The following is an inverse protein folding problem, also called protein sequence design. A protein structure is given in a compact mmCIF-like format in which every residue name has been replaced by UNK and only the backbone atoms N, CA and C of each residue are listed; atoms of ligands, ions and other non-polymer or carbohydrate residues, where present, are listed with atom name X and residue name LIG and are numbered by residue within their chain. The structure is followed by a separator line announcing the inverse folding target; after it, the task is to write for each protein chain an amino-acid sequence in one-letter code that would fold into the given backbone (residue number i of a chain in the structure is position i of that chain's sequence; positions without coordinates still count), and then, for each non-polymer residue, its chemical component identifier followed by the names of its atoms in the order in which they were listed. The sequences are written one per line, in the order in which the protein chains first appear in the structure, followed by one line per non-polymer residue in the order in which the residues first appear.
data_IF_520505286762
#
_entry.id   IF_520505286762
#
_cell.length_a   1.000
_cell.length_b   1.000
_cell.length_c   1.000
_cell.angle_alpha   90.00
_cell.angle_beta   90.00
_cell.angle_gamma   90.00
#
_symmetry.space_group_name_H-M   'P 1'
#
loop_
_entity.id
_entity.type
_entity.pdbx_description
1 polymer ?
#
# COMPACT_ATOMS: atom_id res chain seq x y z
N UNK A 1 25.31 26.20 6.38
CA UNK A 1 25.74 25.90 5.25
C UNK A 1 26.14 26.60 4.35
N UNK A 2 27.12 26.29 3.17
CA UNK A 2 27.58 27.49 2.26
C UNK A 2 26.26 27.63 1.03
N UNK A 3 25.85 29.02 1.22
CA UNK A 3 25.11 29.18 0.25
C UNK A 3 25.33 28.86 -1.57
N UNK A 4 24.84 28.00 -1.78
CA UNK A 4 24.97 27.74 -3.21
C UNK A 4 24.08 28.18 -4.38
N UNK A 5 24.40 28.86 -4.87
CA UNK A 5 23.72 29.54 -5.74
C UNK A 5 23.14 29.23 -6.79
N UNK A 6 23.58 28.28 -7.44
CA UNK A 6 22.37 27.10 -8.29
C UNK A 6 22.55 25.87 -7.67
N UNK A 7 21.07 25.14 -7.71
CA UNK A 7 21.00 23.62 -7.89
C UNK A 7 20.60 23.31 -9.24
N UNK A 8 20.78 22.02 -9.25
CA UNK A 8 20.78 21.57 -10.68
C UNK A 8 18.51 20.77 -10.54
N UNK A 9 18.58 20.69 -8.82
CA UNK A 9 17.08 20.79 -9.23
C UNK A 9 16.89 21.07 -7.52
N UNK A 10 15.39 21.24 -7.03
CA UNK A 10 14.73 22.07 -6.09
C UNK A 10 13.79 20.96 -5.94
N UNK A 11 13.28 20.51 -4.78
CA UNK A 11 12.12 19.75 -4.47
C UNK A 11 11.77 20.69 -3.03
N UNK A 12 10.19 20.83 -3.24
CA UNK A 12 9.50 21.20 -2.44
C UNK A 12 8.71 20.45 -1.91
N UNK A 13 8.77 20.16 -0.29
CA UNK A 13 8.01 19.14 0.58
C UNK A 13 8.82 17.63 0.70
N UNK A 14 8.97 17.63 2.14
CA UNK A 14 10.33 16.52 2.38
C UNK A 14 8.93 15.63 2.65
N UNK A 15 8.07 14.73 2.35
CA UNK A 15 7.28 13.87 2.19
C UNK A 15 8.05 12.98 1.95
N UNK A 16 6.75 11.62 1.86
CA UNK A 16 7.52 10.56 1.61
C UNK A 16 8.20 10.60 0.13
N UNK A 17 7.30 11.06 -0.86
CA UNK A 17 7.57 11.67 -2.18
C UNK A 17 8.81 12.30 -2.44
N UNK A 18 8.29 13.50 -1.82
CA UNK A 18 9.60 14.54 -2.11
C UNK A 18 11.44 14.13 -1.50
N UNK A 19 11.08 12.89 -0.43
CA UNK A 19 12.26 12.31 0.35
C UNK A 19 12.70 11.37 -1.24
N UNK A 20 11.85 10.59 -1.45
CA UNK A 20 12.21 9.46 -2.22
C UNK A 20 13.17 10.51 -4.11
N UNK A 21 12.17 11.92 -4.13
CA UNK A 21 12.51 12.39 -5.10
C UNK A 21 14.32 13.02 -4.81
N UNK A 22 14.36 12.98 -3.45
CA UNK A 22 15.61 13.86 -3.26
C UNK A 22 16.56 13.03 -2.99
N UNK A 23 16.29 11.29 -2.86
CA UNK A 23 17.53 10.36 -2.74
C UNK A 23 17.71 10.12 -4.45
N UNK A 24 16.68 9.89 -5.02
CA UNK A 24 17.11 9.61 -6.46
C UNK A 24 17.46 10.12 -7.11
N UNK A 25 17.43 11.59 -7.04
CA UNK A 25 17.98 13.28 -7.95
C UNK A 25 19.86 13.30 -7.01
N UNK A 26 19.56 13.05 -6.12
CA UNK A 26 20.83 13.38 -5.35
C UNK A 26 22.26 12.05 -5.57
N UNK A 27 21.38 10.85 -6.15
CA UNK A 27 22.26 10.24 -6.85
C UNK A 27 22.79 10.71 -8.04
N UNK A 28 22.14 11.57 -8.90
CA UNK A 28 22.60 11.79 -10.50
C UNK A 28 23.44 13.29 -9.85
N UNK A 29 22.66 13.91 -9.85
CA UNK A 29 22.94 15.69 -9.61
C UNK A 29 23.98 15.88 -8.41
N UNK A 30 25.04 17.25 -8.50
CA UNK A 30 25.69 17.40 -7.82
C UNK A 30 24.65 18.29 -6.31
N UNK A 31 23.96 19.44 -6.82
CA UNK A 31 23.51 20.04 -6.10
C UNK A 31 21.93 20.16 -5.98
N UNK A 32 21.49 19.35 -5.19
CA UNK A 32 19.42 18.89 -4.87
C UNK A 32 18.96 19.66 -3.43
N UNK A 33 18.28 20.52 -3.43
CA UNK A 33 17.91 21.08 -2.61
C UNK A 33 16.57 20.69 -2.34
N UNK A 34 16.37 20.48 -1.16
CA UNK A 34 15.03 19.99 -1.16
C UNK A 34 14.63 21.02 0.40
N UNK A 35 13.37 21.49 -0.09
CA UNK A 35 12.78 22.79 1.47
C UNK A 35 11.32 21.90 1.87
N UNK A 36 11.11 22.34 3.14
CA UNK A 36 10.07 22.01 3.55
C UNK A 36 9.27 23.02 4.11
N UNK A 37 8.02 22.81 4.36
CA UNK A 37 7.00 24.22 5.36
C UNK A 37 7.11 24.33 6.55
N UNK A 38 6.83 22.66 7.06
CA UNK A 38 6.67 22.21 8.24
C UNK A 38 7.57 22.48 9.49
N UNK A 39 7.52 22.20 10.10
CA UNK A 39 8.58 22.18 11.04
C UNK A 39 9.41 21.02 11.39
N UNK A 40 8.83 19.95 10.46
CA UNK A 40 9.11 18.67 11.00
C UNK A 40 8.97 17.69 9.55
N UNK A 41 10.25 17.13 8.88
CA UNK A 41 9.94 16.07 8.00
C UNK A 41 9.37 15.63 8.07
N UNK A 42 8.77 14.64 6.70
CA UNK A 42 7.90 12.97 6.67
C UNK A 42 6.81 13.51 6.53
N UNK A 43 6.01 14.12 6.00
CA UNK A 43 4.55 14.64 5.44
C UNK A 43 3.44 14.14 6.36
N UNK A 44 2.95 13.18 5.32
CA UNK A 44 1.97 12.57 5.94
C UNK A 44 2.34 10.88 6.67
N UNK A 45 3.57 10.39 6.69
CA UNK A 45 4.11 9.45 7.81
C UNK A 45 4.83 9.89 8.44
N UNK A 46 4.51 11.46 9.11
CA UNK A 46 4.71 11.98 10.29
C UNK A 46 4.35 11.52 11.27
N UNK A 47 4.56 10.75 12.49
CA UNK A 47 4.10 10.63 13.60
C UNK A 47 3.74 12.12 14.80
N UNK A 48 3.05 12.11 15.59
CA UNK A 48 2.88 13.20 16.86
C UNK A 48 2.01 12.51 17.79
N UNK A 49 1.67 13.13 19.04
CA UNK A 49 1.12 12.95 20.16
C UNK A 49 0.26 14.30 20.05
N UNK A 50 -1.26 14.03 19.26
CA UNK A 50 -1.90 14.80 18.93
C UNK A 50 -3.53 15.04 20.01
N UNK A 51 -3.45 13.83 20.78
CA UNK A 51 -4.45 13.65 21.81
C UNK A 51 -4.10 13.92 23.10
N UNK A 52 -3.37 12.96 24.08
CA UNK A 52 -3.08 12.72 25.18
C UNK A 52 -1.61 12.92 25.54
N UNK A 53 -0.52 12.99 26.29
CA UNK A 53 0.43 12.86 26.53
C UNK A 53 1.00 11.42 26.73
N UNK A 54 2.03 10.97 25.50
CA UNK A 54 2.43 9.35 25.79
C UNK A 54 1.36 8.60 24.50
N UNK A 55 0.60 9.48 23.89
CA UNK A 55 -0.05 8.34 22.97
C UNK A 55 0.25 9.49 21.80
N UNK A 56 1.01 8.06 20.37
CA UNK A 56 1.79 8.57 19.55
C UNK A 56 0.92 8.49 18.40
N UNK A 57 0.10 8.87 17.66
CA UNK A 57 -0.96 9.04 16.21
C UNK A 57 -0.17 9.12 15.01
N UNK A 58 -0.42 8.38 14.13
CA UNK A 58 0.17 9.34 12.75
C UNK A 58 -0.50 9.94 12.35
N UNK A 59 -0.32 10.62 11.71
CA UNK A 59 -1.01 12.23 11.19
C UNK A 59 -2.17 11.99 10.17
N UNK A 60 -1.31 10.72 9.09
CA UNK A 60 -2.33 11.07 8.40
C UNK A 60 -2.06 9.20 7.63
N UNK A 61 -0.81 9.16 7.68
CA UNK A 61 -1.48 7.57 6.92
C UNK A 61 -0.71 6.45 7.78
N UNK A 62 -1.59 5.58 8.15
CA UNK A 62 -1.91 4.40 9.49
C UNK A 62 -0.99 3.36 8.66
N UNK A 63 -0.74 2.67 7.39
CA UNK A 63 -0.53 1.66 6.72
C UNK A 63 0.24 1.68 5.62
N UNK A 64 1.73 1.32 5.48
CA UNK A 64 2.20 1.44 4.07
C UNK A 64 2.52 0.35 3.33
N UNK A 65 1.31 -0.68 2.68
CA UNK A 65 1.26 -1.88 2.10
C UNK A 65 2.16 -1.69 1.07
N UNK A 66 2.03 -0.65 0.02
CA UNK A 66 2.57 -0.14 -1.38
C UNK A 66 4.44 0.29 -1.06
N UNK A 67 4.53 0.51 0.30
CA UNK A 67 5.20 1.22 0.42
C UNK A 67 7.16 -0.15 0.24
N UNK A 68 6.30 -1.21 0.96
CA UNK A 68 6.89 -2.74 0.57
C UNK A 68 7.24 -3.15 -0.74
N UNK A 69 5.90 -2.69 -1.00
CA UNK A 69 6.26 -3.18 -2.43
C UNK A 69 6.83 -2.76 -3.83
N UNK A 70 6.93 -1.87 -2.96
CA UNK A 70 7.52 -0.65 -4.56
C UNK A 70 9.09 -0.87 -4.51
N UNK A 71 9.58 -1.09 -5.56
CA UNK A 71 10.81 -0.97 -6.33
C UNK A 71 12.08 -0.11 -6.32
N UNK A 72 11.21 1.18 -5.77
CA UNK A 72 12.25 2.36 -5.20
C UNK A 72 12.98 2.02 -3.83
N UNK A 73 11.69 1.78 -2.59
CA UNK A 73 11.84 1.29 -1.22
C UNK A 73 12.95 0.02 -1.10
N UNK A 74 12.47 -0.90 -2.16
CA UNK A 74 13.21 -2.15 -1.65
C UNK A 74 15.01 -2.37 -2.62
N UNK A 75 15.54 -0.69 -2.59
CA UNK A 75 16.96 -0.39 -3.32
C UNK A 75 17.09 0.26 -2.20
N UNK A 76 16.49 0.97 -1.21
CA UNK A 76 16.67 1.15 -0.18
C UNK A 76 17.23 0.53 1.21
N UNK A 77 18.58 0.30 1.74
CA UNK A 77 18.80 -0.79 2.37
C UNK A 77 18.05 0.01 3.72
N UNK A 78 16.89 0.28 3.73
CA UNK A 78 16.13 0.83 5.42
C UNK A 78 16.38 0.37 6.70
N UNK A 79 16.63 -0.93 6.40
CA UNK A 79 17.12 -1.60 7.63
C UNK A 79 18.08 -1.40 8.61
N UNK A 80 18.96 -0.57 7.46
CA UNK A 80 20.58 -0.27 8.11
C UNK A 80 20.30 1.19 8.50
N UNK A 81 19.34 1.55 8.37
CA UNK A 81 18.62 2.71 8.86
C UNK A 81 17.84 2.52 10.03
N UNK A 82 17.37 1.73 10.60
CA UNK A 82 16.79 1.27 11.64
C UNK A 82 15.20 1.83 11.21
N UNK A 83 14.57 0.72 10.45
CA UNK A 83 13.17 1.05 9.75
C UNK A 83 12.93 -0.46 9.73
N UNK A 84 12.19 -0.75 10.32
CA UNK A 84 11.19 -2.04 10.94
C UNK A 84 9.75 -2.27 10.47
N UNK A 85 9.91 -3.36 9.51
CA UNK A 85 8.20 -3.47 9.01
C UNK A 85 7.38 -4.40 9.99
N UNK A 86 6.46 -3.52 10.56
CA UNK A 86 5.33 -4.52 11.57
C UNK A 86 4.31 -5.12 10.29
N UNK A 87 4.49 -6.84 10.54
CA UNK A 87 3.43 -7.23 9.60
C UNK A 87 2.86 -8.25 10.02
N UNK A 88 1.02 -7.65 11.30
CA UNK A 88 0.19 -8.10 12.04
C UNK A 88 -0.14 -9.41 11.40
N UNK A 89 -0.38 -10.48 12.08
CA UNK A 89 -0.81 -11.90 11.88
C UNK A 89 -2.74 -11.18 11.33
N UNK A 90 -3.65 -10.44 11.20
CA UNK A 90 -4.64 -9.88 11.43
C UNK A 90 -4.77 -8.43 10.39
N UNK A 91 -3.94 -8.19 9.47
CA UNK A 91 -3.91 -7.02 8.69
C UNK A 91 -5.11 -6.57 8.90
N UNK A 92 -6.47 -7.10 8.70
CA UNK A 92 -7.95 -6.30 8.92
C UNK A 92 -8.75 -7.31 9.17
N UNK A 93 -9.39 -6.35 10.04
CA UNK A 93 -10.86 -7.04 10.75
C UNK A 93 -11.73 -6.05 10.07
N UNK A 94 -13.38 -7.13 10.16
CA UNK A 94 -15.00 -6.17 9.36
C UNK A 94 -15.60 -6.52 10.69
N UNK A 95 -15.89 -6.10 11.64
CA UNK A 95 -16.81 -6.20 12.89
C UNK A 95 -18.05 -6.00 12.04
N UNK A 96 -18.68 -6.91 13.05
CA UNK A 96 -20.75 -6.99 12.63
C UNK A 96 -21.51 -6.60 13.55
N UNK A 97 -22.63 -6.50 13.88
CA UNK A 97 -23.57 -6.27 14.86
C UNK A 97 -23.83 -7.14 15.89
N UNK A 98 -23.56 -8.06 15.54
CA UNK A 98 -23.79 -9.49 16.30
C UNK A 98 -22.19 -9.39 17.52
N UNK A 99 -20.92 -8.37 17.66
CA UNK A 99 -20.25 -9.03 17.85
C UNK A 99 -19.10 -9.29 17.52
N UNK A 100 -19.82 -10.49 16.52
CA UNK A 100 -18.44 -11.42 15.72
C UNK A 100 -17.73 -9.99 14.66
N UNK A 101 -16.74 -10.87 13.88
CA UNK A 101 -16.23 -10.14 12.58
C UNK A 101 -15.25 -11.59 12.12
N UNK A 102 -15.11 -10.61 10.78
CA UNK A 102 -14.57 -11.51 9.41
C UNK A 102 -12.75 -10.95 9.17
N UNK A 103 -11.94 -11.58 9.53
CA UNK A 103 -10.91 -11.73 9.28
C UNK A 103 -9.85 -11.71 7.94
N UNK A 104 -9.27 -11.07 7.96
CA UNK A 104 -8.39 -10.95 6.65
C UNK A 104 -7.00 -11.58 7.67
N UNK A 105 -6.13 -12.44 7.29
CA UNK A 105 -4.99 -13.43 7.61
C UNK A 105 -4.12 -12.41 6.49
N UNK A 106 -2.70 -12.29 6.70
CA UNK A 106 -1.30 -13.16 6.33
C UNK A 106 -1.75 -14.42 5.12
N UNK A 107 -1.87 -15.34 5.69
CA UNK A 107 -2.50 -16.38 4.89
C UNK A 107 -3.66 -16.56 4.00
N UNK A 108 -3.32 -16.75 2.77
CA UNK A 108 -4.69 -16.93 1.82
C UNK A 108 -5.65 -17.65 2.17
N UNK A 109 -5.12 -19.14 2.75
CA UNK A 109 -6.05 -20.31 3.18
C UNK A 109 -6.85 -19.84 4.29
N UNK A 110 -6.28 -19.46 5.29
CA UNK A 110 -6.62 -19.46 6.67
C UNK A 110 -7.79 -18.08 6.09
N UNK A 111 -7.67 -16.92 5.42
CA UNK A 111 -8.66 -16.08 4.96
C UNK A 111 -9.82 -16.77 4.34
N UNK A 112 -9.77 -17.88 2.97
CA UNK A 112 -10.28 -18.33 2.73
C UNK A 112 -11.02 -19.58 3.54
N UNK A 113 -10.77 -20.41 4.46
CA UNK A 113 -10.94 -21.14 5.76
C UNK A 113 -12.57 -20.31 6.29
N UNK A 114 -12.16 -18.96 6.62
CA UNK A 114 -13.03 -18.05 7.29
C UNK A 114 -14.38 -17.65 7.02
N UNK A 115 -14.31 -17.42 5.50
CA UNK A 115 -15.25 -16.68 4.58
C UNK A 115 -15.97 -18.63 4.37
N UNK A 116 -15.88 -19.68 4.88
CA UNK A 116 -16.66 -20.65 4.52
C UNK A 116 -17.11 -20.64 2.62
N UNK A 117 -18.31 -21.01 2.80
CA UNK A 117 -18.87 -21.66 1.53
C UNK A 117 -17.92 -20.76 0.40
N UNK A 118 -17.88 -19.14 0.40
CA UNK A 118 -16.93 -18.23 -0.39
C UNK A 118 -15.90 -18.35 -0.53
N UNK A 119 -15.25 -19.22 0.15
CA UNK A 119 -13.65 -19.49 0.52
C UNK A 119 -12.83 -20.08 -0.72
N UNK A 120 -13.75 -20.92 -1.61
CA UNK A 120 -13.22 -21.54 -2.89
C UNK A 120 -13.05 -20.49 -3.91
N UNK A 121 -13.96 -19.58 -3.86
CA UNK A 121 -14.33 -18.42 -4.87
C UNK A 121 -13.20 -17.46 -4.94
N UNK A 122 -12.64 -17.08 -3.41
CA UNK A 122 -11.89 -16.04 -3.03
C UNK A 122 -10.03 -16.79 -3.28
N UNK A 123 -9.99 -17.62 -3.03
CA UNK A 123 -8.80 -18.35 -3.42
C UNK A 123 -8.65 -18.58 -5.01
N UNK A 124 -9.76 -18.73 -6.10
CA UNK A 124 -9.39 -18.79 -7.09
C UNK A 124 -9.30 -17.57 -8.11
N UNK A 125 -9.46 -16.69 -7.21
CA UNK A 125 -9.67 -15.32 -7.67
C UNK A 125 -8.04 -14.73 -7.11
N UNK A 126 -7.42 -14.92 -6.06
CA UNK A 126 -6.78 -14.29 -5.63
C UNK A 126 -5.35 -15.19 -5.81
N UNK A 127 -5.26 -15.98 -5.44
CA UNK A 127 -4.28 -17.20 -5.61
C UNK A 127 -2.99 -16.91 -7.02
N UNK A 128 -3.46 -16.63 -8.32
CA UNK A 128 -2.77 -16.47 -9.03
C UNK A 128 -2.03 -15.33 -8.79
N UNK A 129 -2.76 -14.35 -8.37
CA UNK A 129 -1.81 -12.90 -7.81
C UNK A 129 -0.61 -13.08 -6.44
N UNK A 130 -1.21 -14.13 -5.71
CA UNK A 130 -0.15 -13.70 -4.97
C UNK A 130 1.05 -14.88 -5.06
N UNK A 131 0.31 -15.76 -5.65
CA UNK A 131 1.74 -16.83 -5.84
C UNK A 131 2.50 -15.83 -6.83
N UNK A 132 2.18 -14.70 -7.87
CA UNK A 132 3.16 -13.89 -8.67
C UNK A 132 3.26 -12.40 -7.86
N UNK A 133 3.24 -12.42 -6.16
CA UNK A 133 3.00 -10.96 -6.39
C UNK A 133 4.31 -9.88 -6.68
N UNK A 134 5.42 -10.62 -6.75
CA UNK A 134 6.82 -9.82 -7.17
C UNK A 134 6.40 -9.38 -8.55
N UNK A 135 5.99 -10.09 -9.55
CA UNK A 135 5.74 -9.40 -11.12
C UNK A 135 4.67 -8.75 -11.01
N UNK A 136 3.42 -8.89 -10.67
CA UNK A 136 2.64 -8.25 -10.03
C UNK A 136 3.07 -7.05 -10.09
N UNK A 137 3.23 -7.04 -8.69
CA UNK A 137 3.52 -5.14 -8.15
C UNK A 137 4.65 -4.61 -8.94
N UNK A 138 5.77 -5.44 -9.46
CA UNK A 138 6.61 -5.18 -10.26
C UNK A 138 6.22 -3.82 -11.78
N UNK A 139 4.92 -4.74 -12.15
CA UNK A 139 4.43 -4.06 -13.85
C UNK A 139 2.91 -3.10 -13.23
N UNK A 140 2.96 -3.24 -11.90
CA UNK A 140 1.86 -2.26 -11.56
C UNK A 140 2.12 -0.90 -11.36
N UNK A 141 3.19 -1.16 -10.95
CA UNK A 141 4.19 0.01 -10.08
C UNK A 141 5.09 0.74 -10.92
N UNK A 142 5.25 -0.03 -12.22
CA UNK A 142 6.50 0.94 -13.32
C UNK A 142 5.70 1.86 -14.04
N UNK A 143 5.87 2.74 -14.88
CA UNK A 143 5.40 3.70 -15.78
C UNK A 143 4.86 3.01 -17.05
N UNK A 144 3.68 2.98 -17.48
CA UNK A 144 3.42 2.42 -18.59
C UNK A 144 3.95 2.23 -19.48
N UNK A 145 3.90 1.01 -19.94
CA UNK A 145 4.55 0.50 -20.93
C UNK A 145 3.81 -1.38 -20.91
N UNK A 146 5.02 -1.87 -21.57
CA UNK A 146 4.73 -3.50 -21.89
C UNK A 146 4.67 -4.34 -20.81
N UNK A 147 3.79 -4.73 -20.11
CA UNK A 147 4.18 -5.88 -18.94
C UNK A 147 5.23 -6.52 -19.18
N UNK A 148 5.36 -7.36 -18.21
CA UNK A 148 6.77 -8.58 -18.29
C UNK A 148 6.01 -9.97 -18.21
N UNK A 149 4.66 -9.76 -17.52
CA UNK A 149 3.50 -10.59 -17.31
C UNK A 149 2.94 -10.95 -17.88
N UNK A 150 2.70 -10.47 -19.58
CA UNK A 150 1.37 -9.85 -20.03
C UNK A 150 -0.27 -11.12 -19.95
N UNK A 151 0.21 -11.89 -19.45
CA UNK A 151 -1.08 -13.09 -19.29
C UNK A 151 -1.76 -12.88 -17.40
N UNK A 152 -0.24 -12.60 -16.70
CA UNK A 152 -1.01 -12.15 -15.59
C UNK A 152 -1.86 -11.11 -15.26
N UNK A 153 -1.25 -9.99 -15.99
CA UNK A 153 -2.27 -8.37 -16.13
C UNK A 153 -3.60 -8.27 -16.90
N UNK A 154 -3.41 -9.17 -18.05
CA UNK A 154 -4.53 -9.50 -18.47
C UNK A 154 -5.98 -10.49 -17.29
N UNK A 155 -5.11 -10.96 -16.15
CA UNK A 155 -6.11 -11.71 -15.72
C UNK A 155 -6.13 -10.74 -14.52
N UNK A 156 -5.43 -9.98 -14.05
CA UNK A 156 -5.37 -8.86 -13.18
C UNK A 156 -6.72 -7.62 -14.08
N UNK A 157 -6.51 -7.36 -15.00
CA UNK A 157 -7.41 -6.23 -15.61
C UNK A 157 -8.79 -6.44 -15.64
N UNK A 158 -8.59 -7.75 -16.25
CA UNK A 158 -10.50 -8.53 -16.13
C UNK A 158 -11.09 -8.66 -14.87
N UNK A 159 -10.28 -8.60 -13.60
CA UNK A 159 -11.08 -8.52 -12.17
C UNK A 159 -10.93 -6.86 -12.04
N UNK A 160 -9.93 -5.86 -12.19
CA UNK A 160 -9.77 -4.60 -11.68
C UNK A 160 -10.83 -3.70 -12.61
N UNK A 161 -11.14 -4.06 -13.69
CA UNK A 161 -11.78 -2.93 -14.80
C UNK A 161 -13.18 -3.48 -14.47
N UNK A 162 -13.59 -4.44 -13.42
CA UNK A 162 -14.97 -4.78 -12.42
C UNK A 162 -15.13 -3.65 -11.69
N UNK A 163 -16.83 -2.86 -11.56
CA UNK A 163 -16.85 -2.42 -10.06
C UNK A 163 -16.58 -3.76 -9.26
N UNK A 164 -16.53 -3.10 -8.05
CA UNK A 164 -15.97 -4.30 -6.87
C UNK A 164 -17.73 -4.94 -6.22
N UNK A 165 -18.73 -3.88 -6.42
CA UNK A 165 -19.97 -4.70 -6.27
C UNK A 165 -20.44 -5.73 -7.57
N UNK A 166 -20.27 -5.83 -8.57
CA UNK A 166 -20.30 -6.63 -9.74
C UNK A 166 -19.34 -7.57 -9.86
N UNK A 167 -18.16 -8.07 -9.10
CA UNK A 167 -16.91 -8.66 -9.14
C UNK A 167 -17.59 -9.54 -7.97
N UNK A 168 -18.47 -8.81 -6.48
CA UNK A 168 -18.38 -9.25 -5.25
C UNK A 168 -19.98 -9.99 -5.74
N UNK A 169 -20.71 -9.64 -6.23
CA UNK A 169 -22.05 -10.03 -6.36
C UNK A 169 -21.98 -11.26 -6.93
N UNK A 170 -21.16 -11.74 -7.74
CA UNK A 170 -21.32 -12.55 -9.32
C UNK A 170 -20.43 -13.85 -8.85
N UNK A 171 -19.67 -13.58 -7.47
CA UNK A 171 -18.46 -14.58 -7.22
C UNK A 171 -18.81 -14.94 -5.70
N UNK A 172 -19.49 -14.22 -4.99
CA UNK A 172 -19.38 -14.45 -3.41
C UNK A 172 -21.37 -14.13 -3.22
N UNK A 173 -21.53 -15.41 -2.23
CA UNK A 173 -23.03 -15.82 -1.31
C UNK A 173 -22.97 -15.08 -0.02
N UNK A 174 -22.04 -14.96 0.55
CA UNK A 174 -21.98 -14.51 2.02
C UNK A 174 -21.89 -12.94 2.26
N UNK A 175 -23.36 -12.48 2.60
CA UNK A 175 -23.04 -11.11 2.36
C UNK A 175 -21.79 -10.41 3.78
N UNK A 176 -21.53 -11.29 4.97
CA UNK A 176 -20.44 -11.11 5.76
C UNK A 176 -19.16 -11.34 4.53
N UNK A 177 -18.90 -12.04 3.75
CA UNK A 177 -17.73 -12.13 2.44
C UNK A 177 -17.58 -10.79 1.75
N UNK A 178 -19.20 -10.04 1.29
CA UNK A 178 -19.34 -9.20 0.70
C UNK A 178 -19.17 -8.03 1.04
N UNK A 179 -19.57 -7.62 2.64
CA UNK A 179 -19.26 -6.33 3.81
C UNK A 179 -17.68 -6.39 3.78
N UNK A 180 -17.38 -7.41 4.17
CA UNK A 180 -15.39 -7.59 3.96
C UNK A 180 -14.77 -6.87 3.14
N UNK A 181 -15.51 -6.81 1.83
CA UNK A 181 -14.70 -6.17 0.39
C UNK A 181 -15.17 -4.87 0.30
N UNK A 182 -16.49 -4.85 0.39
CA UNK A 182 -17.30 -3.35 0.84
C UNK A 182 -16.18 -2.47 1.69
N UNK A 183 -16.02 -2.92 2.98
CA UNK A 183 -14.76 -2.42 3.69
C UNK A 183 -13.31 -2.02 3.45
N UNK A 184 -13.14 -2.85 2.30
CA UNK A 184 -11.70 -2.42 1.23
C UNK A 184 -11.86 -1.36 0.51
N UNK A 185 -13.12 -1.51 -0.22
CA UNK A 185 -13.77 -0.36 -1.30
C UNK A 185 -13.37 0.73 -0.49
N UNK A 186 -14.16 0.95 0.76
CA UNK A 186 -14.09 2.18 1.45
C UNK A 186 -12.72 2.99 1.77
N UNK A 187 -11.32 2.52 1.30
CA UNK A 187 -10.18 2.52 1.42
C UNK A 187 -9.90 2.80 -0.13
N UNK A 188 -10.25 2.89 -0.59
CA UNK A 188 -9.93 2.80 -2.60
C UNK A 188 -10.13 4.74 -2.37
N UNK A 189 -8.53 5.05 -3.18
CA UNK A 189 -8.45 5.92 -3.67
C UNK A 189 -8.89 6.85 -4.65
N UNK A 190 -10.16 6.59 -4.69
CA UNK A 190 -10.58 7.18 -6.30
C UNK A 190 -10.96 8.77 -6.01
N UNK A 191 -10.62 9.31 -7.57
CA UNK A 191 -11.02 10.81 -7.65
C UNK A 191 -12.49 10.96 -8.01
#
# INVERSE_FOLDING_TARGET
MPKRHDYDAVIVGAGPNGLAAAIALGRQFNAVLLLEAAKTIGGGARSAELTLPGFIHDVCSAVQPLSLASPFFRQLDLPQYGVEWIQPEIPLAHPFEDGSALFLHRSLEITAEAMGTDGKAYRRILQPFVNREQRLFADILKPLGFPSSPFLMGRFAFHALRSLKDLVESNFSSDRTKALFAGLAAHAMIP
#
